data_IF_102871061219
#
_entry.id   IF_102871061219
#
_cell.length_a   1.000
_cell.length_b   1.000
_cell.length_c   1.000
_cell.angle_alpha   90.00
_cell.angle_beta   90.00
_cell.angle_gamma   90.00
#
_symmetry.space_group_name_H-M   'P 1'
#
loop_
_entity.id
_entity.type
_entity.pdbx_description
1 polymer ?
#
# COMPACT_ATOMS: atom_id res chain seq x y z
N UNK A 1 17.42 -24.13 27.05
CA UNK A 1 17.02 -24.01 25.55
C UNK A 1 18.17 -23.48 24.77
N UNK A 2 18.17 -23.95 23.63
CA UNK A 2 19.76 -23.67 22.45
C UNK A 2 19.80 -22.05 23.00
N UNK A 3 21.25 -21.80 22.77
CA UNK A 3 21.46 -20.37 23.00
C UNK A 3 21.20 -19.36 21.93
N UNK A 4 20.77 -20.06 20.58
CA UNK A 4 20.51 -18.99 19.58
C UNK A 4 18.62 -18.96 19.53
N UNK A 5 17.79 -19.33 20.41
CA UNK A 5 16.65 -18.98 20.42
C UNK A 5 16.18 -17.74 21.87
N UNK A 6 16.91 -17.24 22.24
CA UNK A 6 17.16 -16.61 23.56
C UNK A 6 17.33 -15.20 22.20
N UNK A 7 17.75 -15.01 21.16
CA UNK A 7 17.57 -13.70 20.52
C UNK A 7 16.99 -13.52 19.01
N UNK A 8 15.95 -14.58 18.97
CA UNK A 8 15.05 -14.73 17.42
C UNK A 8 13.53 -13.58 18.27
N UNK A 9 14.27 -12.25 17.74
CA UNK A 9 12.78 -10.93 17.75
C UNK A 9 12.37 -11.06 16.63
N UNK A 10 11.47 -11.20 16.26
CA UNK A 10 10.14 -10.91 15.24
C UNK A 10 11.10 -9.61 14.74
N UNK A 11 10.63 -9.30 13.04
CA UNK A 11 11.21 -8.48 12.49
C UNK A 11 10.03 -7.01 12.42
N UNK A 12 8.66 -7.92 12.48
CA UNK A 12 7.14 -6.95 12.85
C UNK A 12 6.96 -7.14 14.41
N UNK A 13 7.32 -5.93 14.70
CA UNK A 13 6.29 -5.23 15.97
C UNK A 13 4.93 -5.18 16.10
N UNK A 14 4.22 -6.21 16.77
CA UNK A 14 2.66 -6.68 16.46
C UNK A 14 2.34 -5.67 17.57
N UNK A 15 1.01 -4.95 17.01
CA UNK A 15 0.14 -4.35 17.66
C UNK A 15 -0.16 -4.69 19.04
N UNK A 16 -0.75 -4.16 20.17
CA UNK A 16 -1.43 -4.91 21.64
C UNK A 16 -2.51 -5.37 20.93
N UNK A 17 -3.01 -6.13 21.55
CA UNK A 17 -4.62 -6.96 21.28
C UNK A 17 -5.09 -6.92 22.69
N UNK A 18 -6.52 -6.46 22.91
CA UNK A 18 -7.10 -6.43 23.85
C UNK A 18 -7.96 -7.17 24.20
N UNK A 19 -7.90 -8.76 23.28
CA UNK A 19 -8.52 -9.84 23.46
C UNK A 19 -7.52 -11.08 24.23
N UNK A 20 -8.11 -11.17 25.80
CA UNK A 20 -7.47 -11.82 26.56
C UNK A 20 -6.77 -13.73 25.98
N UNK A 21 -7.38 -13.68 25.19
CA UNK A 21 -6.90 -15.13 24.79
C UNK A 21 -7.32 -15.14 23.57
N UNK A 22 -6.03 -14.14 22.62
CA UNK A 22 -6.47 -13.88 20.84
C UNK A 22 -5.49 -14.90 20.83
N UNK A 23 -5.94 -16.01 20.00
CA UNK A 23 -4.57 -17.14 19.18
C UNK A 23 -5.10 -17.10 18.03
N UNK A 24 -4.45 -17.47 17.34
CA UNK A 24 -4.32 -17.68 15.21
C UNK A 24 -4.48 -19.12 15.61
N UNK A 25 -5.59 -19.65 14.78
CA UNK A 25 -6.65 -20.58 14.52
C UNK A 25 -6.03 -21.39 12.93
N UNK A 26 -4.99 -22.82 13.72
CA UNK A 26 -4.63 -23.65 12.52
C UNK A 26 -5.50 -23.54 10.99
N UNK A 27 -6.91 -23.59 11.29
CA UNK A 27 -7.74 -23.40 10.18
C UNK A 27 -7.57 -22.00 9.36
N UNK A 28 -7.32 -20.85 10.04
CA UNK A 28 -6.90 -19.49 9.45
C UNK A 28 -5.58 -20.00 8.95
N UNK A 29 -4.47 -20.67 9.22
CA UNK A 29 -3.37 -20.71 8.64
C UNK A 29 -3.73 -21.61 7.49
N UNK A 30 -4.25 -22.74 7.96
CA UNK A 30 -4.45 -23.37 6.56
C UNK A 30 -5.14 -22.57 5.37
N UNK A 31 -6.00 -22.04 5.83
CA UNK A 31 -6.89 -20.92 4.95
C UNK A 31 -6.02 -20.12 3.80
N UNK A 32 -5.29 -19.29 4.38
CA UNK A 32 -3.72 -18.49 3.84
C UNK A 32 -3.40 -18.58 3.24
N UNK A 33 -2.70 -20.57 3.49
CA UNK A 33 -1.87 -21.38 2.90
C UNK A 33 -1.92 -21.78 1.50
N UNK A 34 -3.32 -22.03 1.85
CA UNK A 34 -3.95 -22.72 0.53
C UNK A 34 -4.63 -21.58 -0.26
N UNK A 35 -5.07 -20.62 -0.28
CA UNK A 35 -5.47 -19.51 -1.07
C UNK A 35 -4.69 -18.51 -1.03
N UNK A 36 -3.37 -17.89 -0.44
CA UNK A 36 -2.66 -16.86 -0.62
C UNK A 36 -1.04 -17.28 -0.65
N UNK A 37 -0.74 -18.08 -1.01
CA UNK A 37 0.83 -18.90 -0.97
C UNK A 37 1.19 -18.09 -1.95
N UNK A 38 2.33 -17.33 -1.23
CA UNK A 38 3.10 -16.50 -2.65
C UNK A 38 4.90 -16.67 -2.68
N UNK A 39 5.18 -17.86 -4.18
CA UNK A 39 6.37 -18.36 -3.70
C UNK A 39 7.48 -17.72 -4.21
N UNK A 40 7.34 -15.87 -4.39
CA UNK A 40 8.28 -15.32 -4.76
C UNK A 40 8.73 -15.27 -5.98
N UNK A 41 8.11 -16.05 -7.35
CA UNK A 41 8.26 -16.49 -8.68
C UNK A 41 8.14 -15.21 -9.55
N UNK A 42 8.94 -15.80 -10.67
CA UNK A 42 8.51 -14.40 -11.84
C UNK A 42 7.35 -14.53 -12.40
N UNK A 43 6.30 -15.85 -12.27
CA UNK A 43 5.29 -15.33 -12.58
C UNK A 43 4.43 -15.06 -11.53
N UNK A 44 4.92 -14.77 -10.78
CA UNK A 44 3.67 -14.53 -9.69
C UNK A 44 3.73 -13.13 -9.71
N UNK A 45 2.41 -12.38 -9.32
CA UNK A 45 2.33 -10.88 -9.47
C UNK A 45 2.27 -10.61 -7.86
N UNK A 46 3.48 -9.78 -7.34
CA UNK A 46 3.08 -9.39 -5.64
C UNK A 46 1.86 -9.07 -5.32
N UNK A 47 1.34 -7.74 -6.00
CA UNK A 47 0.23 -7.24 -5.90
C UNK A 47 -1.22 -8.23 -6.24
N UNK A 48 -0.90 -8.70 -6.64
CA UNK A 48 -2.13 -10.30 -6.83
C UNK A 48 -2.28 -10.94 -5.34
N UNK A 49 -1.14 -10.82 -4.86
CA UNK A 49 -1.26 -11.72 -3.72
C UNK A 49 -1.30 -10.94 -2.82
N UNK A 50 -1.06 -10.03 -2.60
CA UNK A 50 -1.19 -8.83 -1.57
C UNK A 50 -2.81 -8.36 -1.48
N UNK A 51 -3.49 -8.26 -2.86
CA UNK A 51 -5.17 -7.91 -2.99
C UNK A 51 -5.68 -9.42 -2.57
N UNK A 52 -5.69 -10.37 -2.44
CA UNK A 52 -5.96 -11.80 -2.05
C UNK A 52 -6.13 -12.32 -1.14
N UNK A 53 -4.73 -11.87 -0.26
CA UNK A 53 -4.62 -12.20 1.46
C UNK A 53 -5.52 -10.81 2.04
N UNK A 54 -5.45 -9.22 1.69
CA UNK A 54 -6.36 -8.47 2.46
C UNK A 54 -7.91 -8.99 1.96
N UNK A 55 -8.14 -9.49 1.06
CA UNK A 55 -9.39 -10.46 0.78
C UNK A 55 -10.01 -11.30 1.84
N UNK A 56 -9.05 -12.17 1.88
CA UNK A 56 -9.35 -13.47 2.86
C UNK A 56 -9.11 -12.90 4.32
N UNK A 57 -7.98 -11.88 4.64
CA UNK A 57 -8.06 -11.23 5.81
C UNK A 57 -8.97 -10.49 6.64
N UNK A 58 -9.68 -9.63 5.40
CA UNK A 58 -10.62 -8.55 5.78
C UNK A 58 -11.68 -9.13 6.23
N UNK A 59 -12.04 -10.30 5.48
CA UNK A 59 -13.27 -10.98 6.34
C UNK A 59 -13.26 -11.86 7.34
N UNK A 60 -12.13 -11.58 8.17
CA UNK A 60 -11.36 -11.84 9.79
C UNK A 60 -12.56 -10.98 10.13
N UNK A 61 -13.21 -10.63 11.67
CA UNK A 61 -13.52 -9.96 12.61
C UNK A 61 -13.54 -10.85 13.78
N UNK A 62 -12.36 -10.33 14.89
CA UNK A 62 -12.18 -10.76 16.06
C UNK A 62 -12.14 -9.76 16.91
N UNK A 63 -13.53 -9.79 17.58
CA UNK A 63 -13.34 -8.70 18.80
C UNK A 63 -12.00 -8.55 19.92
N UNK A 64 -11.78 -7.30 20.02
CA UNK A 64 -10.69 -6.62 20.46
C UNK A 64 -9.44 -7.10 20.10
N UNK A 65 -9.40 -7.27 18.22
CA UNK A 65 -7.96 -7.02 17.52
C UNK A 65 -8.50 -6.13 16.44
N UNK A 66 -7.45 -5.54 16.29
CA UNK A 66 -7.25 -4.04 15.63
C UNK A 66 -6.84 -5.02 14.25
N UNK A 67 -7.56 -4.58 12.71
CA UNK A 67 -7.42 -5.48 11.70
C UNK A 67 -6.07 -5.26 11.56
N UNK A 68 -5.09 -4.38 11.69
CA UNK A 68 -3.77 -4.50 11.50
C UNK A 68 -2.96 -5.57 12.07
N UNK A 69 -3.24 -5.08 13.48
CA UNK A 69 -2.64 -6.52 14.16
C UNK A 69 -3.04 -7.89 13.78
N UNK A 70 -4.27 -8.29 13.21
CA UNK A 70 -4.36 -9.48 12.27
C UNK A 70 -3.46 -9.55 10.94
N UNK A 71 -3.54 -8.45 10.31
CA UNK A 71 -3.02 -8.36 9.02
C UNK A 71 -1.69 -8.98 9.25
N UNK A 72 -0.62 -8.45 10.13
CA UNK A 72 1.08 -8.17 10.50
C UNK A 72 0.76 -9.50 11.01
N UNK A 73 0.23 -10.28 11.83
CA UNK A 73 0.53 -11.47 12.48
C UNK A 73 -0.17 -12.57 11.41
N UNK A 74 -0.36 -12.90 10.29
CA UNK A 74 -1.08 -13.63 9.24
C UNK A 74 -0.73 -13.24 8.09
N UNK A 75 0.31 -12.43 7.76
CA UNK A 75 1.23 -12.17 6.80
C UNK A 75 1.45 -13.09 6.64
N UNK A 76 3.16 -13.71 7.66
CA UNK A 76 3.94 -14.52 7.21
C UNK A 76 3.54 -15.62 6.83
N UNK A 77 2.50 -16.10 6.97
CA UNK A 77 1.81 -17.51 6.69
C UNK A 77 1.38 -17.45 5.35
N UNK A 78 0.86 -16.55 4.54
CA UNK A 78 1.03 -16.20 3.30
C UNK A 78 1.89 -16.41 2.58
N UNK A 79 3.24 -16.45 2.97
CA UNK A 79 4.81 -16.45 2.21
C UNK A 79 5.09 -17.86 2.65
N UNK A 80 5.73 -18.31 1.20
CA UNK A 80 6.52 -19.90 1.14
C UNK A 80 8.10 -19.39 1.54
N UNK A 81 8.86 -20.42 1.72
CA UNK A 81 10.23 -20.63 2.42
C UNK A 81 10.83 -19.12 1.81
N UNK A 82 11.40 -19.39 0.79
CA UNK A 82 12.05 -18.12 0.37
C UNK A 82 11.99 -16.78 0.73
N UNK A 83 10.26 -16.42 0.79
CA UNK A 83 9.48 -15.17 1.23
C UNK A 83 9.82 -14.94 2.13
N UNK A 84 9.53 -15.77 3.35
CA UNK A 84 9.44 -15.63 4.80
C UNK A 84 10.81 -15.97 5.40
N UNK A 85 11.78 -16.24 4.34
CA UNK A 85 13.05 -16.15 4.90
C UNK A 85 13.55 -14.56 4.69
N UNK A 86 13.27 -14.09 3.50
CA UNK A 86 13.40 -12.15 3.92
C UNK A 86 12.70 -11.90 4.61
N UNK A 87 11.60 -12.42 4.77
CA UNK A 87 10.98 -11.04 5.94
C UNK A 87 12.14 -11.35 7.70
N UNK A 88 12.31 -12.66 7.93
CA UNK A 88 12.63 -13.13 8.87
C UNK A 88 14.35 -12.74 9.11
N UNK A 89 14.74 -11.94 8.53
CA UNK A 89 16.30 -11.41 8.25
C UNK A 89 16.15 -10.22 8.19
N UNK A 90 15.24 -9.88 8.21
CA UNK A 90 15.04 -8.00 8.48
C UNK A 90 15.36 -7.91 9.66
N UNK A 91 15.78 -6.53 10.53
CA UNK A 91 16.66 -6.42 11.82
C UNK A 91 15.02 -6.48 12.50
N UNK A 92 15.23 -7.32 13.81
CA UNK A 92 14.55 -7.14 15.15
C UNK A 92 13.92 -5.87 15.27
N UNK A 93 11.94 -5.83 14.69
CA UNK A 93 11.42 -4.59 15.16
C UNK A 93 11.41 -3.53 14.07
N UNK A 94 12.32 -3.54 13.11
CA UNK A 94 12.28 -3.05 11.79
C UNK A 94 11.09 -2.51 11.08
N UNK A 95 10.01 -3.05 11.00
CA UNK A 95 8.43 -3.53 10.50
C UNK A 95 7.27 -2.78 11.83
N UNK A 96 6.76 -1.65 11.75
CA UNK A 96 5.90 -1.28 12.48
C UNK A 96 4.94 -1.03 12.15
N UNK A 97 4.29 -0.92 11.16
CA UNK A 97 2.72 -1.09 10.57
C UNK A 97 2.50 -1.83 9.34
N UNK A 98 1.83 -2.19 9.42
CA UNK A 98 1.35 -3.06 8.09
C UNK A 98 1.67 -2.09 6.42
N UNK A 99 1.92 -0.76 6.29
CA UNK A 99 1.72 -0.10 4.94
C UNK A 99 3.46 -0.06 5.28
N UNK A 100 4.20 0.31 6.24
CA UNK A 100 5.77 -0.08 6.46
C UNK A 100 6.07 -1.70 5.78
N UNK A 101 5.35 -2.76 6.27
CA UNK A 101 5.46 -4.05 6.00
C UNK A 101 5.33 -3.96 4.13
N UNK A 102 4.22 -3.75 4.07
CA UNK A 102 3.62 -3.45 2.17
C UNK A 102 5.09 -3.04 1.47
N UNK A 103 5.43 -1.70 1.80
CA UNK A 103 6.42 -0.62 1.03
C UNK A 103 7.26 -1.74 1.18
N UNK A 104 8.08 -2.23 1.91
CA UNK A 104 9.15 -3.20 2.01
C UNK A 104 9.06 -5.08 0.65
N UNK A 105 7.74 -5.26 1.27
CA UNK A 105 7.66 -6.26 0.34
C UNK A 105 7.32 -5.85 -1.13
N UNK A 106 6.61 -4.49 -1.40
CA UNK A 106 6.77 -4.44 -2.56
C UNK A 106 7.81 -4.05 -3.57
N UNK A 107 8.74 -3.29 -2.44
CA UNK A 107 10.53 -2.69 -2.92
C UNK A 107 11.19 -3.95 -3.28
N UNK A 108 10.81 -5.62 -2.41
CA UNK A 108 11.86 -6.54 -2.63
C UNK A 108 11.14 -7.05 -3.78
N UNK A 109 10.15 -7.77 -4.01
CA UNK A 109 9.12 -8.27 -5.00
C UNK A 109 8.80 -7.74 -6.17
N UNK A 110 8.52 -6.27 -6.06
CA UNK A 110 8.38 -5.89 -7.67
C UNK A 110 9.30 -5.84 -8.34
N UNK A 111 9.30 -6.12 -9.75
CA UNK A 111 10.07 -6.16 -10.94
C UNK A 111 10.91 -4.58 -10.57
N UNK A 112 12.19 -4.04 -10.96
CA UNK A 112 12.65 -3.13 -10.98
C UNK A 112 12.22 -2.25 -12.11
N UNK A 113 12.47 -2.79 -13.23
CA UNK A 113 11.65 -2.40 -14.56
C UNK A 113 10.49 -1.52 -14.40
N UNK A 114 9.69 -2.46 -13.75
CA UNK A 114 8.17 -1.71 -13.56
C UNK A 114 8.20 -0.67 -12.46
N UNK A 115 8.86 -0.79 -11.46
CA UNK A 115 8.32 0.26 -10.54
C UNK A 115 9.19 1.27 -11.18
N UNK A 116 9.99 1.44 -12.00
CA UNK A 116 10.89 2.67 -12.92
C UNK A 116 9.84 2.65 -13.95
N UNK A 117 9.37 2.28 -14.58
CA UNK A 117 7.97 2.48 -15.22
C UNK A 117 7.00 3.49 -14.75
N UNK A 118 6.50 3.09 -13.30
CA UNK A 118 5.44 3.57 -12.89
C UNK A 118 5.99 4.90 -12.33
N UNK A 119 7.26 4.95 -11.65
CA UNK A 119 8.08 6.30 -11.34
C UNK A 119 7.89 7.00 -12.43
N UNK A 120 8.29 6.87 -13.52
CA UNK A 120 8.22 7.87 -14.79
C UNK A 120 7.01 8.36 -15.14
N UNK A 121 5.87 7.26 -15.10
CA UNK A 121 4.50 7.94 -15.53
C UNK A 121 4.27 8.89 -14.44
N UNK A 122 4.56 8.75 -12.78
CA UNK A 122 3.92 9.40 -11.62
C UNK A 122 4.77 10.53 -12.21
N UNK A 123 6.22 10.87 -12.44
CA UNK A 123 6.85 12.03 -12.65
C UNK A 123 6.36 12.56 -13.22
N UNK A 124 6.43 12.05 -14.49
CA UNK A 124 6.07 12.87 -16.02
C UNK A 124 4.68 13.03 -15.99
N UNK A 125 3.90 12.97 -15.26
CA UNK A 125 2.19 12.90 -15.52
C UNK A 125 1.80 14.41 -16.00
N UNK A 126 1.03 14.56 -16.79
CA UNK A 126 0.50 15.18 -17.52
C UNK A 126 -1.05 14.99 -18.66
N UNK A 127 -1.76 15.98 -18.38
CA UNK A 127 -3.40 15.53 -18.63
C UNK A 127 -3.27 15.65 -20.21
N UNK A 128 -4.24 14.38 -20.85
CA UNK A 128 -3.84 14.24 -21.99
C UNK A 128 -5.21 15.46 -23.01
N UNK A 129 -5.40 15.78 -23.85
CA UNK A 129 -5.82 17.06 -24.07
C UNK A 129 -7.37 16.26 -24.42
N UNK A 130 -7.98 14.74 -24.54
CA UNK A 130 -8.63 14.40 -24.62
C UNK A 130 -9.83 13.85 -23.45
N UNK A 131 -8.94 14.04 -22.39
CA UNK A 131 -9.60 13.74 -21.00
C UNK A 131 -10.55 14.92 -20.64
N UNK A 132 -11.54 14.40 -19.58
CA UNK A 132 -12.38 15.16 -18.76
C UNK A 132 -11.86 15.41 -17.63
N UNK A 133 -12.47 16.45 -16.82
CA UNK A 133 -11.88 17.05 -15.46
C UNK A 133 -11.52 15.62 -14.41
N UNK A 134 -12.25 14.66 -14.83
CA UNK A 134 -12.57 13.77 -13.91
C UNK A 134 -10.66 12.64 -14.02
N UNK A 135 -10.76 12.22 -15.44
CA UNK A 135 -9.73 11.51 -15.90
C UNK A 135 -8.31 11.26 -15.34
N UNK A 136 -8.16 12.34 -15.24
CA UNK A 136 -6.58 13.05 -14.26
C UNK A 136 -6.48 12.36 -13.37
N UNK A 137 -7.56 12.53 -12.47
CA UNK A 137 -7.79 12.44 -11.07
C UNK A 137 -7.63 11.00 -10.72
N UNK A 138 -8.45 10.30 -11.40
CA UNK A 138 -8.48 8.67 -11.67
C UNK A 138 -7.17 7.85 -12.20
N UNK A 139 -6.47 8.68 -12.95
CA UNK A 139 -5.01 8.18 -13.44
C UNK A 139 -4.36 8.75 -12.77
N UNK A 140 -3.76 9.57 -12.18
CA UNK A 140 -2.71 9.86 -11.33
C UNK A 140 -3.09 8.97 -9.80
N UNK A 141 -4.34 8.81 -9.39
CA UNK A 141 -4.61 7.84 -8.26
C UNK A 141 -4.03 6.30 -8.36
N UNK A 142 -4.75 5.89 -9.60
CA UNK A 142 -4.02 4.88 -10.01
C UNK A 142 -2.60 4.06 -10.14
N UNK A 143 -1.79 5.39 -10.64
CA UNK A 143 -0.53 5.16 -10.88
C UNK A 143 0.45 5.35 -9.36
N UNK A 144 -0.48 6.03 -8.27
CA UNK A 144 -0.12 5.58 -6.76
C UNK A 144 -0.47 3.73 -6.01
N UNK A 145 -1.40 3.46 -7.00
CA UNK A 145 -1.77 2.34 -6.32
C UNK A 145 -1.20 1.06 -7.19
N UNK A 146 -0.47 1.05 -8.28
CA UNK A 146 0.24 0.40 -8.93
C UNK A 146 1.60 0.63 -8.15
N UNK A 147 2.13 1.89 -7.75
CA UNK A 147 3.19 1.38 -6.79
C UNK A 147 3.40 2.27 -5.52
N UNK A 148 3.19 1.68 -4.58
CA UNK A 148 2.88 2.62 -3.34
C UNK A 148 4.41 2.75 -2.51
N UNK A 149 5.04 1.58 -3.38
CA UNK A 149 7.00 1.79 -2.99
C UNK A 149 7.27 3.00 -3.77
N UNK A 150 6.54 3.76 -4.42
CA UNK A 150 7.52 4.89 -5.47
C UNK A 150 8.57 5.93 -4.48
N UNK A 151 8.68 6.11 -3.45
CA UNK A 151 9.70 6.61 -2.53
C UNK A 151 9.61 8.05 -3.18
N UNK A 152 8.82 8.73 -3.74
CA UNK A 152 8.65 10.38 -3.74
C UNK A 152 7.40 10.29 -2.62
N UNK A 153 8.05 12.26 -1.76
CA UNK A 153 7.48 12.88 -0.73
C UNK A 153 6.19 12.93 -1.42
N UNK A 154 5.34 13.09 -0.28
CA UNK A 154 3.53 13.70 -0.52
C UNK A 154 3.61 15.21 -0.88
N UNK A 155 4.26 16.09 -0.95
CA UNK A 155 5.13 17.02 -1.45
C UNK A 155 5.00 16.97 -2.87
N UNK A 156 6.02 16.23 -3.38
CA UNK A 156 5.99 15.92 -4.75
C UNK A 156 5.05 15.17 -5.50
N UNK A 157 4.25 14.72 -4.73
CA UNK A 157 2.98 13.72 -5.46
C UNK A 157 2.10 15.32 -6.00
N UNK A 158 1.50 16.48 -4.67
CA UNK A 158 0.62 17.75 -5.30
C UNK A 158 1.72 18.63 -6.65
N UNK A 159 2.90 18.59 -6.10
CA UNK A 159 3.48 19.54 -7.17
C UNK A 159 3.45 19.06 -8.32
N UNK A 160 3.74 18.04 -8.72
CA UNK A 160 3.52 17.18 -10.29
C UNK A 160 2.35 16.76 -10.54
N UNK A 161 1.23 16.97 -9.93
CA UNK A 161 -0.60 16.43 -10.37
C UNK A 161 -0.79 17.94 -10.81
N UNK A 162 -0.77 19.00 -9.80
CA UNK A 162 -0.79 20.38 -10.08
C UNK A 162 -0.15 20.86 -11.30
N UNK A 163 1.53 20.17 -11.36
CA UNK A 163 2.28 20.83 -12.78
C UNK A 163 1.41 20.28 -14.10
N UNK A 164 0.82 19.23 -13.82
CA UNK A 164 0.58 18.22 -14.68
C UNK A 164 -0.90 18.40 -15.61
N UNK A 165 -1.64 19.47 -15.16
CA UNK A 165 -2.95 19.61 -15.27
C UNK A 165 -3.26 20.94 -16.35
N UNK A 166 -4.08 21.11 -17.53
CA UNK A 166 -4.48 21.72 -18.11
C UNK A 166 -5.35 22.90 -17.27
N UNK A 167 -4.58 24.27 -17.98
CA UNK A 167 -4.80 25.62 -17.42
C UNK A 167 -6.95 25.51 -16.20
N UNK A 168 -7.32 25.20 -17.57
CA UNK A 168 -8.82 25.16 -16.91
C UNK A 168 -8.88 24.35 -15.30
N UNK A 169 -8.65 22.97 -15.65
CA UNK A 169 -8.56 22.28 -14.42
C UNK A 169 -7.97 22.86 -13.51
N UNK A 170 -6.81 23.43 -13.62
CA UNK A 170 -5.72 24.18 -12.33
C UNK A 170 -6.88 25.28 -11.78
N UNK A 171 -7.68 26.28 -12.65
CA UNK A 171 -8.35 26.81 -12.12
C UNK A 171 -9.90 26.48 -11.67
N UNK A 172 -10.32 25.16 -11.68
CA UNK A 172 -11.62 24.51 -11.13
C UNK A 172 -10.74 23.87 -10.12
N UNK A 173 -9.43 23.69 -9.47
CA UNK A 173 -9.02 23.12 -8.38
C UNK A 173 -9.24 24.22 -7.34
N UNK A 174 -7.94 25.31 -8.02
CA UNK A 174 -7.72 26.20 -7.14
C UNK A 174 -9.06 27.27 -6.33
N UNK A 175 -10.41 26.98 -7.07
CA UNK A 175 -11.93 26.90 -6.97
C UNK A 175 -12.05 26.39 -5.75
N UNK A 176 -12.07 25.04 -6.01
CA UNK A 176 -12.48 24.06 -4.95
C UNK A 176 -11.60 23.92 -3.61
N UNK A 177 -10.77 24.44 -3.73
CA UNK A 177 -9.66 24.88 -2.77
C UNK A 177 -9.67 25.74 -1.59
N UNK A 178 -10.52 27.09 -2.25
CA UNK A 178 -10.79 27.83 -1.80
C UNK A 178 -9.60 29.10 -1.17
N UNK A 179 -8.35 28.40 -2.37
CA UNK A 179 -7.17 28.88 -1.90
C UNK A 179 -6.08 27.92 -3.26
N UNK A 180 -4.82 27.79 -2.76
CA UNK A 180 -4.13 27.32 -3.64
C UNK A 180 -4.12 25.86 -3.41
N UNK A 181 -4.45 24.68 -4.17
CA UNK A 181 -3.79 23.70 -3.85
C UNK A 181 -2.58 23.31 -3.16
N UNK A 182 -1.54 24.01 -3.58
CA UNK A 182 -0.46 23.76 -2.68
C UNK A 182 -0.33 24.44 -1.21
N UNK A 183 -1.23 24.83 -0.48
CA UNK A 183 -1.58 24.68 0.73
C UNK A 183 -2.20 23.77 1.08
N UNK A 184 -2.95 22.71 0.70
CA UNK A 184 -3.36 22.35 1.04
C UNK A 184 -2.54 20.65 2.04
N UNK A 185 -2.98 19.94 2.71
CA UNK A 185 -2.13 18.85 4.09
C UNK A 185 -2.80 17.70 2.50
N UNK A 186 -1.72 16.41 2.50
CA UNK A 186 -1.92 15.53 1.72
C UNK A 186 -2.95 14.67 1.94
N UNK A 187 -3.70 14.43 3.18
CA UNK A 187 -4.94 13.91 3.32
C UNK A 187 -5.84 14.69 2.27
N UNK A 188 -5.89 15.92 2.80
CA UNK A 188 -7.04 16.61 1.78
C UNK A 188 -6.99 16.91 0.45
N UNK A 189 -5.29 16.81 -0.17
CA UNK A 189 -5.37 16.64 -1.37
C UNK A 189 -5.86 15.34 -1.68
N UNK A 190 -5.72 13.96 -1.13
CA UNK A 190 -6.07 12.47 -1.57
C UNK A 190 -7.71 12.71 -1.56
N UNK A 191 -8.54 13.41 -0.17
CA UNK A 191 -9.89 13.39 -0.57
C UNK A 191 -10.64 14.22 -1.69
N UNK A 192 -9.80 15.82 -1.87
CA UNK A 192 -9.89 15.88 -2.78
C UNK A 192 -10.12 15.71 -4.68
N UNK A 193 -9.00 14.80 -4.48
CA UNK A 193 -9.07 13.65 -5.68
C UNK A 193 -9.95 12.52 -5.92
N UNK A 194 -10.22 12.08 -5.13
CA UNK A 194 -11.34 11.22 -4.69
C UNK A 194 -12.69 11.98 -5.13
N UNK A 195 -13.02 12.96 -4.34
CA UNK A 195 -13.76 13.89 -4.89
C UNK A 195 -14.77 14.13 -6.31
N UNK A 196 -13.36 15.04 -6.79
CA UNK A 196 -13.20 15.08 -8.41
C UNK A 196 -13.20 14.13 -9.14
N UNK A 197 -12.63 13.03 -8.94
CA UNK A 197 -12.88 11.62 -9.63
C UNK A 197 -14.38 11.19 -9.22
N UNK A 198 -15.44 11.40 -8.15
CA UNK A 198 -16.40 11.15 -8.23
C UNK A 198 -17.46 12.16 -8.84
N UNK A 199 -17.21 12.74 -8.91
CA UNK A 199 -18.15 14.04 -9.34
C UNK A 199 -18.25 14.16 -10.25
N UNK A 200 -17.15 14.52 -11.46
CA UNK A 200 -16.79 15.15 -12.61
C UNK A 200 -17.58 16.48 -12.83
N UNK A 201 -16.75 17.56 -12.81
CA UNK A 201 -17.32 18.84 -13.33
C UNK A 201 -17.44 19.57 -14.47
N UNK A 202 -17.45 18.79 -15.43
CA UNK A 202 -17.74 18.73 -17.00
C UNK A 202 -19.24 19.49 -17.07
#
# INVERSE_FOLDING_TARGET
MAPWVENIQSPILHPSVAANNFEIKPALVTMIQNNALFHGITSESPREHVQRFLELAGSLKINGVPAEALQLRLFPYSLAWKVLRWLNNRPARSIISWDDLLNKFMTQYCRPSKTAEWRKKISHFEQEEDETSRDPCERFSDYFLQCPHHGFEEKFRIETFYGGLMHDDKILIDSLCQGRLMNMTPPQVTELLEDMALKGYD
#
